data_IF_076317002855
#
_entry.id   IF_076317002855
#
_cell.length_a   1.000
_cell.length_b   1.000
_cell.length_c   1.000
_cell.angle_alpha   90.00
_cell.angle_beta   90.00
_cell.angle_gamma   90.00
#
_symmetry.space_group_name_H-M   'P 1'
#
loop_
_entity.id
_entity.type
_entity.pdbx_description
1 polymer ?
#
# COMPACT_ATOMS: atom_id res chain seq x y z
N UNK A 1 -2.35 -11.14 26.36
CA UNK A 1 -1.37 -10.73 26.13
C UNK A 1 -0.93 -10.95 24.56
N UNK A 2 -1.34 -12.23 24.21
CA UNK A 2 -0.97 -12.49 22.91
C UNK A 2 -2.59 -12.37 21.56
N UNK A 3 -2.98 -11.80 22.41
CA UNK A 3 -4.35 -10.91 21.81
C UNK A 3 -3.57 -9.62 21.30
N UNK A 4 -3.20 -9.22 21.97
CA UNK A 4 -2.93 -7.83 21.47
C UNK A 4 -1.73 -7.87 20.85
N UNK A 5 -0.80 -8.73 20.69
CA UNK A 5 0.48 -8.83 19.88
C UNK A 5 -0.33 -9.10 18.30
N UNK A 6 -1.07 -9.82 17.89
CA UNK A 6 -2.10 -10.32 16.89
C UNK A 6 -2.40 -9.24 16.37
N UNK A 7 -2.74 -8.05 16.99
CA UNK A 7 -3.65 -6.60 16.99
C UNK A 7 -2.51 -6.09 15.97
N UNK A 8 -1.33 -5.81 16.88
CA UNK A 8 -0.33 -4.87 16.22
C UNK A 8 0.21 -5.72 15.25
N UNK A 9 0.23 -7.39 14.63
CA UNK A 9 1.07 -7.83 13.63
C UNK A 9 -0.26 -7.44 12.37
N UNK A 10 -1.45 -7.16 12.46
CA UNK A 10 -2.29 -6.95 11.49
C UNK A 10 -1.86 -5.83 11.22
N UNK A 11 -2.18 -4.81 12.25
CA UNK A 11 -1.44 -3.26 11.96
C UNK A 11 -0.32 -2.85 11.36
N UNK A 12 0.81 -3.75 12.16
CA UNK A 12 2.15 -3.86 11.38
C UNK A 12 2.22 -4.24 9.80
N UNK A 13 1.76 -5.61 9.61
CA UNK A 13 1.58 -5.74 7.86
C UNK A 13 0.74 -4.81 6.93
N UNK A 14 -0.25 -3.87 7.31
CA UNK A 14 -0.54 -3.15 6.93
C UNK A 14 0.16 -1.63 6.34
N UNK A 15 1.01 -1.64 7.65
CA UNK A 15 1.98 -0.42 7.08
C UNK A 15 3.40 -1.18 6.77
N UNK A 16 3.66 -2.20 6.53
CA UNK A 16 4.75 -3.10 5.95
C UNK A 16 4.28 -3.28 4.60
N UNK A 17 2.81 -3.43 3.75
CA UNK A 17 2.53 -3.09 2.70
C UNK A 17 2.52 -2.13 2.59
N UNK A 18 2.24 -1.26 2.76
CA UNK A 18 1.83 0.69 2.11
C UNK A 18 3.85 0.90 2.41
N UNK A 19 4.59 0.76 2.99
CA UNK A 19 6.03 0.70 3.07
C UNK A 19 6.66 0.17 2.09
N UNK A 20 6.42 -0.65 1.50
CA UNK A 20 6.64 -1.74 0.36
C UNK A 20 6.30 -1.07 -0.72
N UNK A 21 5.16 -1.13 -0.75
CA UNK A 21 4.52 -0.18 -2.29
C UNK A 21 5.29 1.17 -2.54
N UNK A 22 5.37 2.15 -1.36
CA UNK A 22 6.44 2.74 -1.78
C UNK A 22 7.67 3.36 -1.58
N UNK A 23 8.48 1.78 -1.77
CA UNK A 23 9.70 1.61 -2.20
C UNK A 23 9.87 0.80 -3.38
N UNK A 24 8.43 0.06 -4.20
CA UNK A 24 8.50 0.42 -5.20
C UNK A 24 8.07 0.86 -6.39
N UNK A 25 7.09 1.84 -5.90
CA UNK A 25 6.80 3.16 -7.23
C UNK A 25 8.03 3.83 -6.79
N UNK A 26 9.11 4.32 -5.83
CA UNK A 26 9.99 5.32 -5.93
C UNK A 26 11.12 4.55 -7.16
N UNK A 27 11.08 2.82 -6.71
CA UNK A 27 11.95 2.40 -7.67
C UNK A 27 11.85 2.38 -8.85
N UNK A 28 10.61 2.37 -9.46
CA UNK A 28 9.89 2.47 -10.39
C UNK A 28 9.87 4.08 -10.98
N UNK A 29 10.65 4.70 -10.42
CA UNK A 29 10.21 6.29 -10.90
C UNK A 29 9.07 6.97 -11.08
N UNK A 30 8.22 6.09 -10.37
CA UNK A 30 6.61 6.77 -10.43
C UNK A 30 6.58 7.89 -9.15
N UNK A 31 5.25 8.87 -9.34
CA UNK A 31 4.53 9.38 -8.59
C UNK A 31 3.21 8.69 -7.95
N UNK A 32 3.19 9.99 -6.69
CA UNK A 32 1.54 8.61 -6.13
C UNK A 32 0.63 9.02 -7.43
N UNK A 33 0.84 10.03 -7.72
CA UNK A 33 -0.04 10.77 -8.99
C UNK A 33 0.01 9.37 -10.04
N UNK A 34 1.27 9.50 -10.53
CA UNK A 34 1.18 8.36 -12.15
C UNK A 34 0.90 7.10 -11.23
N UNK A 35 0.94 6.58 -10.38
CA UNK A 35 0.40 5.42 -9.59
C UNK A 35 -0.78 5.26 -9.60
N UNK A 36 -1.38 6.41 -9.28
CA UNK A 36 -2.52 6.10 -8.86
C UNK A 36 -3.63 6.16 -9.98
N UNK A 37 -3.23 6.91 -11.89
CA UNK A 37 -3.54 7.22 -12.66
C UNK A 37 -3.76 5.74 -13.43
N UNK A 38 -2.79 5.27 -13.30
CA UNK A 38 -2.50 3.54 -13.82
C UNK A 38 -3.53 2.73 -13.31
N UNK A 39 -3.45 2.68 -11.66
CA UNK A 39 -4.68 1.65 -10.96
C UNK A 39 -6.11 2.54 -11.57
N UNK A 40 -6.42 3.40 -11.69
CA UNK A 40 -7.48 4.20 -11.95
C UNK A 40 -8.12 4.65 -10.26
N UNK A 41 -7.49 5.45 -9.52
CA UNK A 41 -7.64 5.70 -8.48
C UNK A 41 -6.96 6.83 -8.07
N UNK A 42 -7.58 7.80 -6.76
CA UNK A 42 -6.74 8.96 -6.76
C UNK A 42 -5.52 8.85 -6.13
N UNK A 43 -4.61 9.83 -5.99
CA UNK A 43 -3.44 10.09 -5.39
C UNK A 43 -4.02 10.04 -4.22
N UNK A 44 -5.01 10.48 -3.82
CA UNK A 44 -4.96 10.58 -2.26
C UNK A 44 -5.28 9.30 -1.43
N UNK A 45 -5.69 8.13 -2.48
CA UNK A 45 -5.83 6.74 -2.07
C UNK A 45 -4.79 6.19 -1.98
N UNK A 46 -3.77 6.41 -2.76
CA UNK A 46 -2.26 5.66 -2.82
C UNK A 46 -1.26 6.30 -1.72
N UNK A 47 -1.47 7.97 -1.20
CA UNK A 47 -0.81 8.03 0.05
C UNK A 47 -1.56 6.99 1.42
N UNK A 48 -2.98 6.80 1.48
CA UNK A 48 -4.02 6.13 2.47
C UNK A 48 -2.68 4.58 2.21
N UNK A 49 -2.60 4.14 1.40
CA UNK A 49 -1.97 2.86 1.15
C UNK A 49 -0.57 2.96 1.57
N UNK A 50 -0.30 3.89 0.93
CA UNK A 50 1.52 3.97 1.33
C UNK A 50 1.97 3.96 3.15
N UNK A 51 0.78 4.70 3.42
CA UNK A 51 1.03 5.14 5.37
C UNK A 51 0.28 3.98 6.16
N UNK A 52 -0.29 3.02 5.15
CA UNK A 52 -1.22 1.68 6.28
C UNK A 52 -2.54 2.03 6.76
N UNK A 53 -3.21 3.44 6.32
CA UNK A 53 -4.34 3.45 6.77
C UNK A 53 -5.32 2.54 5.82
N UNK A 54 -5.33 2.09 4.80
CA UNK A 54 -6.03 2.11 4.18
C UNK A 54 -5.55 0.42 3.92
N UNK A 55 -6.26 -0.83 3.75
CA UNK A 55 -5.66 -2.19 3.35
C UNK A 55 -5.75 -2.47 2.27
N UNK A 56 -4.62 -3.27 1.50
CA UNK A 56 -4.56 -2.97 -0.06
C UNK A 56 -5.12 -4.55 -0.06
N UNK A 57 -6.68 -4.73 -0.67
CA UNK A 57 -7.09 -5.65 -0.84
C UNK A 57 -6.15 -6.54 -2.38
N UNK A 58 -6.54 -7.96 -2.15
CA UNK A 58 -5.66 -8.73 -3.21
C UNK A 58 -5.91 -8.48 -4.49
N UNK A 59 -6.75 -8.37 -5.39
CA UNK A 59 -6.65 -7.47 -6.57
C UNK A 59 -6.23 -6.14 -6.52
N UNK A 60 -6.07 -5.51 -6.19
CA UNK A 60 -5.45 -3.94 -5.59
C UNK A 60 -3.99 -4.43 -5.92
N UNK A 61 -3.83 -5.59 -5.04
CA UNK A 61 -1.86 -6.22 -4.70
C UNK A 61 -2.07 -6.50 -6.44
N UNK A 62 -2.42 -7.16 -7.12
CA UNK A 62 -2.19 -7.83 -8.26
C UNK A 62 -2.18 -6.67 -9.67
N UNK A 63 -3.13 -5.47 -9.33
CA UNK A 63 -3.22 -4.43 -10.60
C UNK A 63 -1.43 -3.69 -10.17
N UNK A 64 -1.27 -3.72 -8.93
CA UNK A 64 -0.21 -3.00 -8.58
C UNK A 64 1.31 -3.62 -9.02
N UNK A 65 1.32 -4.63 -8.82
CA UNK A 65 2.34 -5.76 -8.71
C UNK A 65 2.68 -6.05 -10.50
N UNK A 66 1.29 -5.62 -11.34
CA UNK A 66 1.78 -6.08 -12.70
C UNK A 66 2.62 -4.07 -13.50
N UNK A 67 2.77 -2.82 -12.59
CA UNK A 67 2.86 -1.86 -12.60
C UNK A 67 4.29 -1.46 -12.61
#
# INVERSE_FOLDING_TARGET
MKSNANIRSVTNVHRIMGNRLRELRIARQMSQQSLGEYLGISFQQIQKYEKGSNRIDAGRLIQIAAA
#
